data_IF_933426036985
#
_entry.id   IF_933426036985
#
_cell.length_a   1.000
_cell.length_b   1.000
_cell.length_c   1.000
_cell.angle_alpha   90.00
_cell.angle_beta   90.00
_cell.angle_gamma   90.00
#
_symmetry.space_group_name_H-M   'P 1'
#
loop_
_entity.id
_entity.type
_entity.pdbx_description
1 polymer ?
#
# COMPACT_ATOMS: atom_id res chain seq x y z
N UNK A 1 20.79 -3.81 -18.00
CA UNK A 1 20.35 -2.68 -17.21
C UNK A 1 20.50 -2.96 -16.27
N UNK A 2 20.21 -1.84 -15.01
CA UNK A 2 20.61 -2.03 -13.34
C UNK A 2 18.96 -2.26 -12.70
N UNK A 3 19.18 -2.92 -12.18
CA UNK A 3 18.30 -4.12 -10.72
C UNK A 3 18.77 -3.43 -9.46
N UNK A 4 17.58 -3.81 -8.65
CA UNK A 4 17.92 -3.96 -6.95
C UNK A 4 17.63 -5.15 -6.81
N UNK A 5 18.54 -6.67 -6.92
CA UNK A 5 18.77 -7.80 -6.40
C UNK A 5 19.98 -8.07 -5.22
N UNK A 6 18.83 -8.91 -4.51
CA UNK A 6 19.12 -9.76 -3.19
C UNK A 6 19.97 -10.87 -3.67
N UNK A 7 20.92 -11.84 -3.09
CA UNK A 7 20.96 -12.68 -3.28
C UNK A 7 21.15 -13.99 -1.94
N UNK A 8 20.92 -12.96 -1.14
CA UNK A 8 20.54 -13.35 0.37
C UNK A 8 19.41 -13.23 1.01
N UNK A 9 19.04 -13.33 1.93
CA UNK A 9 18.17 -12.90 3.10
C UNK A 9 18.56 -12.02 3.96
N UNK A 10 18.22 -11.09 4.54
CA UNK A 10 19.19 -10.84 5.46
C UNK A 10 18.91 -8.88 5.95
N UNK A 11 19.97 -8.34 6.18
CA UNK A 11 19.87 -6.68 6.25
C UNK A 11 19.46 -5.91 5.33
N UNK A 12 18.99 -4.78 5.23
CA UNK A 12 19.18 -4.23 4.17
C UNK A 12 20.34 -3.75 3.12
N UNK A 13 21.22 -4.08 3.23
CA UNK A 13 22.19 -3.53 2.35
C UNK A 13 22.40 -4.91 1.36
N UNK A 14 21.12 -6.22 1.59
CA UNK A 14 21.16 -7.02 0.49
C UNK A 14 20.47 -6.14 -0.79
N UNK A 15 19.81 -5.65 -0.66
CA UNK A 15 19.44 -4.18 -1.99
C UNK A 15 20.38 -4.21 -2.18
N UNK A 16 21.35 -5.01 -3.48
CA UNK A 16 22.17 -4.48 -3.81
C UNK A 16 21.77 -4.17 -5.53
N UNK A 17 22.45 -2.72 -5.58
CA UNK A 17 22.63 -2.38 -7.14
C UNK A 17 23.57 -3.39 -8.31
N UNK A 18 22.71 -3.98 -9.21
CA UNK A 18 23.54 -4.73 -10.09
C UNK A 18 23.14 -4.63 -11.13
N UNK A 19 23.91 -5.16 -12.70
CA UNK A 19 23.22 -4.90 -13.89
C UNK A 19 22.83 -6.58 -14.24
N UNK A 20 22.09 -6.77 -14.94
CA UNK A 20 21.29 -8.04 -15.47
C UNK A 20 20.64 -7.73 -16.65
N UNK A 21 20.65 -8.93 -17.35
CA UNK A 21 20.20 -8.52 -18.68
C UNK A 21 19.03 -8.31 -18.99
N UNK A 22 19.17 -7.15 -20.17
CA UNK A 22 17.41 -6.36 -20.47
C UNK A 22 16.47 -8.10 -21.07
N UNK A 23 15.51 -7.92 -20.44
CA UNK A 23 14.13 -9.18 -20.73
C UNK A 23 14.11 -8.03 -22.10
N UNK A 24 13.60 -9.65 -22.79
CA UNK A 24 12.88 -9.45 -24.43
C UNK A 24 10.96 -9.90 -24.15
N UNK A 25 9.90 -9.08 -24.21
CA UNK A 25 9.00 -9.49 -24.28
C UNK A 25 8.61 -10.80 -24.87
N UNK A 26 8.16 -11.60 -24.94
CA UNK A 26 7.24 -12.48 -25.40
C UNK A 26 5.85 -12.59 -25.91
N UNK A 27 5.59 -13.24 -26.81
CA UNK A 27 4.29 -12.75 -27.32
C UNK A 27 3.09 -12.58 -26.13
N UNK A 28 2.17 -12.04 -26.56
CA UNK A 28 1.05 -11.34 -25.54
C UNK A 28 2.28 -10.76 -24.21
N UNK A 29 3.17 -10.32 -24.06
CA UNK A 29 3.90 -9.47 -23.58
C UNK A 29 4.28 -7.92 -23.93
N UNK A 30 4.72 -7.33 -22.84
CA UNK A 30 5.05 -5.68 -23.25
C UNK A 30 6.43 -5.22 -22.50
N UNK A 31 6.95 -4.82 -23.22
CA UNK A 31 8.63 -4.40 -22.51
C UNK A 31 8.10 -2.77 -21.97
N UNK A 32 8.69 -2.60 -20.90
CA UNK A 32 7.59 -1.63 -20.04
C UNK A 32 9.63 -0.82 -19.31
N UNK A 33 9.58 -0.23 -19.73
CA UNK A 33 11.19 1.11 -19.26
C UNK A 33 10.43 1.71 -18.07
N UNK A 34 10.54 1.62 -16.80
CA UNK A 34 10.07 1.97 -15.66
C UNK A 34 10.40 3.34 -15.24
N UNK A 35 9.59 4.12 -14.68
CA UNK A 35 9.67 5.54 -14.07
C UNK A 35 10.24 5.20 -12.63
N UNK A 36 9.23 5.09 -11.76
CA UNK A 36 8.85 5.37 -10.65
C UNK A 36 8.35 3.38 -10.18
N UNK A 37 8.98 3.11 -9.02
CA UNK A 37 8.20 2.33 -8.49
C UNK A 37 7.97 2.54 -7.01
N UNK A 38 7.40 1.37 -6.49
CA UNK A 38 6.50 1.51 -5.11
C UNK A 38 7.35 0.40 -3.93
N UNK A 39 7.50 1.06 -2.91
CA UNK A 39 8.03 -0.01 -1.67
C UNK A 39 6.94 0.03 -0.82
N UNK A 40 6.76 -1.71 -0.25
CA UNK A 40 5.82 -1.96 0.25
C UNK A 40 6.51 -3.39 1.84
N UNK A 41 6.03 -2.73 2.76
CA UNK A 41 6.09 -3.38 3.69
C UNK A 41 6.73 -4.92 3.73
N UNK A 42 6.06 -5.57 2.83
CA UNK A 42 5.87 -7.16 2.46
C UNK A 42 7.30 -7.03 1.68
N UNK A 43 7.63 -5.98 1.01
CA UNK A 43 8.80 -6.54 0.27
C UNK A 43 10.72 -6.32 0.97
N UNK A 44 10.38 -5.75 2.34
CA UNK A 44 11.08 -5.90 3.35
C UNK A 44 10.96 -6.92 3.90
N UNK A 45 9.67 -7.87 4.48
CA UNK A 45 9.44 -9.05 4.75
C UNK A 45 9.90 -9.77 4.52
N UNK A 46 9.78 -10.15 2.88
CA UNK A 46 10.44 -11.09 1.91
C UNK A 46 11.97 -10.66 1.89
N UNK A 47 12.10 -9.78 1.91
CA UNK A 47 14.04 -10.15 1.40
C UNK A 47 14.79 -9.71 2.90
N UNK A 48 14.08 -10.11 4.09
CA UNK A 48 14.56 -9.74 5.58
C UNK A 48 14.35 -11.39 5.81
N UNK A 49 13.39 -12.67 5.30
CA UNK A 49 13.93 -13.93 5.72
C UNK A 49 12.33 -14.06 6.35
N UNK A 50 11.50 -13.29 6.45
CA UNK A 50 10.59 -13.36 7.53
C UNK A 50 9.22 -14.01 6.95
N UNK A 51 9.35 -14.44 6.12
CA UNK A 51 7.71 -14.74 5.12
C UNK A 51 8.18 -16.46 4.57
N UNK A 52 7.08 -17.64 3.96
CA UNK A 52 7.23 -18.60 4.42
C UNK A 52 7.55 -19.15 2.81
N UNK A 53 7.55 -17.66 2.10
CA UNK A 53 7.60 -18.10 0.35
C UNK A 53 9.75 -17.39 0.32
N UNK A 54 10.26 -17.13 1.54
CA UNK A 54 11.66 -16.58 1.80
C UNK A 54 12.22 -18.31 1.82
N UNK A 55 12.64 -18.66 0.97
CA UNK A 55 13.52 -19.78 0.54
C UNK A 55 14.76 -19.53 -0.11
N UNK A 56 15.71 -20.56 -0.12
CA UNK A 56 16.70 -20.59 -0.86
C UNK A 56 16.80 -20.46 -2.53
N UNK A 57 15.11 -21.27 -2.62
CA UNK A 57 15.13 -21.49 -4.20
C UNK A 57 13.84 -19.94 -4.82
N UNK A 58 14.09 -19.10 -4.14
CA UNK A 58 13.19 -17.89 -4.58
C UNK A 58 14.68 -16.73 -4.45
N UNK A 59 15.62 -16.85 -4.10
CA UNK A 59 16.99 -16.24 -4.52
C UNK A 59 17.73 -16.74 -5.49
N UNK A 60 18.80 -15.52 -6.25
CA UNK A 60 18.67 -14.50 -6.53
C UNK A 60 17.57 -13.60 -6.81
N UNK A 61 16.98 -12.71 -6.31
CA UNK A 61 15.53 -12.19 -6.70
C UNK A 61 15.59 -10.41 -6.67
N UNK A 62 15.13 -9.95 -7.75
CA UNK A 62 14.86 -8.48 -7.80
C UNK A 62 13.40 -7.97 -7.09
N UNK A 63 13.68 -7.09 -6.77
CA UNK A 63 12.54 -6.62 -5.39
C UNK A 63 11.69 -5.66 -6.04
N UNK A 64 10.65 -5.57 -5.63
CA UNK A 64 9.57 -4.79 -6.22
C UNK A 64 7.95 -5.32 -6.10
N UNK A 65 6.65 -4.69 -6.63
CA UNK A 65 5.80 -5.43 -6.33
C UNK A 65 5.19 -4.49 -7.83
N UNK A 66 5.15 -3.42 -7.60
CA UNK A 66 4.29 -2.26 -8.70
C UNK A 66 4.86 -0.66 -8.61
N UNK A 67 4.57 -0.41 -9.65
CA UNK A 67 5.61 0.61 -10.41
C UNK A 67 4.58 1.81 -11.60
N UNK A 68 4.94 2.44 -12.12
CA UNK A 68 4.66 3.12 -13.12
C UNK A 68 6.15 3.54 -14.04
N UNK A 69 5.41 2.87 -15.29
CA UNK A 69 6.54 3.47 -16.36
C UNK A 69 6.11 3.51 -17.97
N UNK A 70 6.70 3.75 -18.84
CA UNK A 70 6.41 3.64 -20.43
C UNK A 70 6.33 2.11 -21.43
N UNK A 71 5.90 2.19 -21.93
CA UNK A 71 6.00 0.89 -22.98
C UNK A 71 6.82 1.63 -24.14
N UNK A 72 7.62 0.56 -24.20
CA UNK A 72 8.47 0.63 -25.22
C UNK A 72 8.60 -0.36 -26.30
N UNK A 73 8.06 -1.39 -25.83
CA UNK A 73 8.05 -2.67 -27.36
C UNK A 73 6.59 -3.27 -26.77
N UNK A 74 5.84 -3.92 -27.75
CA UNK A 74 4.34 -4.46 -27.55
C UNK A 74 4.39 -5.78 -28.63
N UNK A 75 4.05 -6.68 -27.54
CA UNK A 75 3.41 -7.79 -28.85
C UNK A 75 2.40 -8.44 -27.89
N UNK A 76 1.37 -7.29 -27.83
CA UNK A 76 0.02 -7.09 -27.07
C UNK A 76 -0.51 -6.15 -28.00
N UNK A 77 -2.07 -6.61 -28.88
CA UNK A 77 -2.37 -5.71 -29.78
C UNK A 77 -3.42 -4.53 -28.78
N UNK A 78 -3.16 -4.86 -27.60
CA UNK A 78 -3.91 -3.39 -26.73
C UNK A 78 -3.13 -2.48 -25.50
N UNK A 79 -2.05 -2.58 -26.17
CA UNK A 79 -0.70 -1.93 -25.99
C UNK A 79 -0.08 -1.24 -27.22
N UNK A 80 0.62 -0.31 -27.14
CA UNK A 80 1.72 0.28 -27.91
C UNK A 80 2.96 1.11 -27.16
N UNK A 81 4.08 1.03 -27.85
CA UNK A 81 5.08 2.00 -27.42
C UNK A 81 4.64 3.68 -26.97
N UNK A 82 5.07 3.73 -25.65
CA UNK A 82 4.41 5.49 -25.85
C UNK A 82 3.57 5.60 -24.76
N UNK A 83 2.92 4.25 -24.49
CA UNK A 83 1.70 4.20 -23.53
C UNK A 83 2.41 4.05 -22.34
N UNK A 84 1.76 5.30 -21.23
CA UNK A 84 2.28 5.02 -19.75
C UNK A 84 0.98 4.15 -19.02
N UNK A 85 1.92 3.91 -18.07
CA UNK A 85 1.51 2.08 -17.78
C UNK A 85 1.67 2.72 -16.24
N UNK A 86 0.39 1.96 -15.48
CA UNK A 86 0.57 1.23 -14.18
C UNK A 86 1.06 -0.62 -14.35
N UNK A 87 1.84 -0.62 -13.23
CA UNK A 87 2.39 -1.94 -13.72
C UNK A 87 2.31 -2.52 -12.08
N UNK A 88 2.19 -4.04 -12.04
CA UNK A 88 2.16 -4.89 -10.87
C UNK A 88 1.55 -6.37 -11.24
N UNK A 89 2.30 -7.09 -11.43
CA UNK A 89 1.22 -8.50 -10.45
C UNK A 89 1.55 -8.82 -9.19
N UNK A 90 1.01 -10.52 -8.93
CA UNK A 90 0.83 -11.26 -8.45
C UNK A 90 2.21 -11.78 -8.51
N UNK A 91 2.84 -11.96 -7.53
CA UNK A 91 4.10 -12.70 -7.01
C UNK A 91 5.08 -12.05 -7.36
N UNK A 92 5.42 -10.77 -7.95
CA UNK A 92 6.18 -9.85 -8.32
C UNK A 92 7.08 -9.37 -7.41
N UNK A 93 8.25 -9.82 -7.29
CA UNK A 93 9.55 -9.70 -6.63
C UNK A 93 9.57 -10.59 -5.11
N UNK A 94 8.89 -11.46 -5.14
CA UNK A 94 8.88 -12.61 -4.60
C UNK A 94 9.16 -13.89 -5.11
N UNK A 95 7.79 -14.94 -5.99
CA UNK A 95 8.61 -15.87 -6.96
C UNK A 95 9.24 -15.61 -8.12
N UNK A 96 8.74 -14.18 -8.51
CA UNK A 96 9.32 -13.89 -9.89
C UNK A 96 9.95 -12.51 -9.46
N UNK A 97 10.82 -12.37 -10.48
CA UNK A 97 11.69 -10.58 -10.38
C UNK A 97 10.35 -10.14 -10.64
N UNK A 98 10.51 -8.79 -9.81
CA UNK A 98 9.76 -7.60 -9.23
C UNK A 98 10.07 -6.45 -10.37
N UNK A 99 9.78 -5.02 -9.86
CA UNK A 99 10.00 -3.83 -10.63
C UNK A 99 11.08 -3.14 -10.22
N UNK A 100 11.72 -3.03 -8.91
CA UNK A 100 13.00 -2.42 -8.97
C UNK A 100 14.33 -2.82 -9.92
N UNK A 101 14.01 -2.42 -11.17
CA UNK A 101 15.16 -2.82 -12.11
C UNK A 101 14.26 -1.40 -13.72
N UNK A 102 15.31 -1.02 -14.48
CA UNK A 102 14.71 -0.15 -15.50
C UNK A 102 14.13 -0.92 -16.74
N UNK A 103 14.19 -1.86 -16.90
CA UNK A 103 12.95 -2.16 -17.98
C UNK A 103 12.24 -3.89 -16.69
N UNK A 104 11.02 -3.91 -17.43
CA UNK A 104 10.36 -5.37 -17.05
C UNK A 104 9.53 -5.78 -18.32
N UNK A 105 9.81 -6.87 -18.90
CA UNK A 105 8.64 -7.54 -19.50
C UNK A 105 7.56 -7.97 -18.65
N UNK A 106 6.15 -7.52 -19.07
CA UNK A 106 4.82 -7.51 -18.47
C UNK A 106 4.10 -8.49 -19.69
N UNK A 107 3.34 -9.69 -18.88
CA UNK A 107 2.20 -9.97 -19.40
C UNK A 107 0.98 -8.91 -19.71
N UNK A 108 0.54 -8.53 -20.44
CA UNK A 108 -0.16 -7.27 -20.82
C UNK A 108 -1.35 -6.71 -19.27
N UNK A 109 -1.85 -8.35 -19.21
CA UNK A 109 -2.89 -8.35 -17.95
C UNK A 109 -2.49 -8.03 -16.71
N UNK A 110 -1.16 -7.60 -16.64
CA UNK A 110 -0.16 -6.74 -15.38
C UNK A 110 -0.12 -5.31 -15.75
N UNK A 111 -0.47 -4.66 -16.53
CA UNK A 111 -0.46 -3.46 -17.15
C UNK A 111 -1.69 -2.78 -17.03
N UNK A 112 -1.85 -1.83 -16.79
CA UNK A 112 -3.19 -0.62 -17.41
C UNK A 112 -2.47 0.47 -17.55
N UNK A 113 -3.55 1.47 -18.57
CA UNK A 113 -3.20 2.53 -18.68
C UNK A 113 -3.03 3.72 -17.75
N UNK A 114 -1.81 4.56 -17.86
CA UNK A 114 -2.33 5.73 -16.84
C UNK A 114 -2.86 6.78 -17.47
N UNK A 115 -4.30 7.15 -16.56
CA UNK A 115 -4.64 8.87 -17.09
C UNK A 115 -3.69 10.28 -17.31
N UNK A 116 -3.95 10.71 -18.55
CA UNK A 116 -3.30 11.58 -18.59
C UNK A 116 -2.76 12.84 -17.58
N UNK A 117 -3.77 13.16 -16.35
CA UNK A 117 -3.56 14.10 -15.52
C UNK A 117 -2.62 13.23 -14.67
N UNK A 118 -2.07 12.31 -14.56
CA UNK A 118 -2.00 11.62 -13.40
C UNK A 118 -0.31 11.24 -14.08
N UNK A 119 0.42 11.97 -12.81
CA UNK A 119 1.61 11.41 -12.87
C UNK A 119 2.70 10.34 -12.24
N UNK A 120 3.59 10.12 -13.10
CA UNK A 120 4.33 8.68 -12.97
C UNK A 120 4.81 8.03 -11.27
N UNK A 121 4.90 9.27 -10.31
CA UNK A 121 4.90 9.03 -8.87
C UNK A 121 4.28 9.31 -7.77
N UNK A 122 2.30 9.98 -8.42
CA UNK A 122 1.01 9.87 -7.70
C UNK A 122 0.85 8.38 -8.85
N UNK A 123 1.19 7.72 -9.71
CA UNK A 123 0.48 6.49 -10.00
C UNK A 123 1.64 4.84 -9.15
N UNK A 124 2.22 5.27 -9.20
CA UNK A 124 3.11 4.94 -8.47
C UNK A 124 2.75 4.45 -7.14
N UNK A 125 2.88 5.77 -6.63
CA UNK A 125 2.20 6.00 -4.90
C UNK A 125 0.85 5.18 -4.95
N UNK A 126 -0.11 5.21 -5.92
CA UNK A 126 -0.97 4.56 -5.88
C UNK A 126 -1.69 3.09 -5.66
N UNK A 127 -0.39 2.53 -6.17
CA UNK A 127 -0.44 1.05 -6.12
C UNK A 127 0.74 0.59 -4.85
N UNK A 128 1.66 1.41 -3.89
CA UNK A 128 2.33 1.23 -3.39
C UNK A 128 1.92 0.82 -2.23
N UNK A 129 1.56 -0.38 -2.09
CA UNK A 129 0.61 -0.57 -0.64
C UNK A 129 -0.36 -1.57 -0.53
N UNK A 130 -1.18 -1.51 -2.01
CA UNK A 130 -2.29 -1.81 -2.11
C UNK A 130 -3.49 -1.58 -1.28
N UNK A 131 -3.33 -0.32 -0.44
CA UNK A 131 -4.37 0.46 0.29
C UNK A 131 -5.52 0.50 -0.21
N UNK A 132 -5.16 1.28 -1.12
CA UNK A 132 -6.95 1.92 -1.60
C UNK A 132 -7.74 0.71 -2.41
N UNK A 133 -7.08 -0.45 -3.00
CA UNK A 133 -7.61 -2.14 -3.09
C UNK A 133 -8.13 -2.38 -2.22
N UNK A 134 -7.00 -2.74 -1.01
CA UNK A 134 -7.84 -3.94 0.08
C UNK A 134 -8.79 -2.82 0.91
N UNK A 135 -8.53 -1.68 1.31
CA UNK A 135 -9.45 -0.66 1.61
C UNK A 135 -10.50 -1.09 1.07
N UNK A 136 -10.84 -0.73 0.03
CA UNK A 136 -12.13 -1.06 -1.15
C UNK A 136 -12.82 -2.61 -0.62
N UNK A 137 -12.18 -3.39 -1.14
CA UNK A 137 -12.31 -4.77 -1.49
C UNK A 137 -12.93 -4.82 0.43
N UNK A 138 -12.09 -4.23 1.30
CA UNK A 138 -12.17 -5.03 2.88
C UNK A 138 -13.54 -4.37 2.89
N UNK A 139 -14.16 -3.20 2.59
CA UNK A 139 -15.60 -2.34 3.25
C UNK A 139 -16.69 -3.05 2.33
N UNK A 140 -16.29 -3.27 0.89
CA UNK A 140 -17.69 -3.33 -0.01
C UNK A 140 -17.77 -4.81 0.04
N UNK A 141 -16.62 -5.75 0.01
CA UNK A 141 -16.96 -7.58 0.06
C UNK A 141 -16.71 -8.07 1.18
N UNK A 142 -16.41 -7.59 2.40
CA UNK A 142 -16.25 -7.84 4.15
C UNK A 142 -16.89 -7.48 4.66
N UNK A 143 -17.00 -6.54 5.10
CA UNK A 143 -17.63 -5.31 6.06
C UNK A 143 -19.34 -5.29 5.66
N UNK A 144 -19.56 -5.06 4.12
CA UNK A 144 -20.85 -5.16 3.61
C UNK A 144 -21.13 -3.25 4.25
N UNK A 145 -19.69 -2.61 3.81
CA UNK A 145 -20.31 -1.17 4.81
C UNK A 145 -21.16 -0.73 3.76
N UNK A 146 -21.71 0.48 4.34
CA UNK A 146 -23.38 1.36 3.90
C UNK A 146 -22.88 2.77 4.51
N UNK A 147 -23.31 3.58 3.66
CA UNK A 147 -23.10 5.21 3.57
C UNK A 147 -23.52 5.64 5.08
N UNK A 148 -23.02 6.40 6.17
CA UNK A 148 -23.72 6.48 7.14
C UNK A 148 -22.56 5.99 8.12
N UNK A 149 -21.97 4.89 7.53
CA UNK A 149 -20.98 4.28 9.17
C UNK A 149 -19.83 4.99 9.11
N UNK A 150 -19.63 4.44 10.67
CA UNK A 150 -18.20 5.09 10.85
C UNK A 150 -16.90 4.13 10.60
N UNK A 151 -16.22 4.39 10.03
CA UNK A 151 -14.92 3.90 9.57
C UNK A 151 -13.54 3.66 10.24
N UNK A 152 -12.55 2.97 11.15
CA UNK A 152 -11.73 2.93 11.81
C UNK A 152 -10.90 2.71 11.00
N UNK A 153 -9.44 3.20 10.31
CA UNK A 153 -8.12 2.37 9.89
C UNK A 153 -7.05 3.30 10.77
N UNK A 154 -6.70 2.33 11.67
CA UNK A 154 -5.53 2.40 12.17
C UNK A 154 -4.13 2.66 11.54
N UNK A 155 -3.30 3.54 12.55
CA UNK A 155 -1.96 4.27 11.48
C UNK A 155 -1.98 5.07 10.10
N UNK A 156 -2.66 6.34 10.29
CA UNK A 156 -2.37 7.26 9.34
C UNK A 156 -0.39 7.67 8.77
N UNK A 157 -0.63 7.08 8.05
CA UNK A 157 0.76 7.03 7.58
C UNK A 157 0.89 5.55 6.26
N UNK A 158 0.23 4.51 6.62
CA UNK A 158 0.72 3.44 6.36
C UNK A 158 -1.21 3.81 5.04
N UNK A 159 -0.19 2.72 3.97
CA UNK A 159 -0.80 2.39 2.68
C UNK A 159 -2.43 2.10 3.11
N UNK A 160 -2.98 0.81 3.90
CA UNK A 160 -4.24 0.21 4.37
C UNK A 160 -4.58 1.96 5.78
N UNK A 161 -3.79 2.04 6.19
CA UNK A 161 -4.71 3.22 7.32
C UNK A 161 -5.38 4.10 6.38
N UNK A 162 -4.20 4.72 6.04
CA UNK A 162 -4.51 6.55 5.31
C UNK A 162 -5.36 6.48 3.78
N UNK A 163 -5.89 5.11 3.21
CA UNK A 163 -5.83 5.17 2.07
C UNK A 163 -7.27 4.44 1.95
N UNK A 164 -7.73 3.72 2.83
CA UNK A 164 -8.82 3.11 3.63
C UNK A 164 -9.65 4.11 3.59
N UNK A 165 -9.72 5.19 4.82
CA UNK A 165 -9.95 6.91 5.00
C UNK A 165 -10.37 6.91 4.14
N UNK A 166 -9.65 7.16 2.77
CA UNK A 166 -10.08 7.83 1.48
C UNK A 166 -11.38 7.20 1.05
N UNK A 167 -11.40 6.04 0.74
CA UNK A 167 -12.18 5.42 0.47
C UNK A 167 -13.47 5.08 1.18
N UNK A 168 -13.04 5.15 2.29
CA UNK A 168 -14.79 5.24 3.00
C UNK A 168 -15.23 6.94 3.19
N UNK A 169 -14.83 7.88 3.07
CA UNK A 169 -15.45 8.82 2.61
C UNK A 169 -15.75 9.11 1.33
N UNK A 170 -15.65 8.51 -0.03
CA UNK A 170 -15.88 8.49 -1.04
C UNK A 170 -17.27 7.63 -1.19
N UNK A 171 -17.16 6.74 -0.45
CA UNK A 171 -18.17 5.57 -0.19
C UNK A 171 -19.44 6.26 0.97
N UNK A 172 -19.24 7.22 1.04
CA UNK A 172 -20.03 7.83 1.91
C UNK A 172 -19.95 7.58 3.31
N UNK A 173 -18.99 7.48 3.74
CA UNK A 173 -18.75 7.44 5.50
C UNK A 173 -18.83 8.91 6.38
N UNK A 174 -19.67 8.15 7.63
CA UNK A 174 -20.50 9.81 8.25
C UNK A 174 -19.06 10.40 9.05
N UNK A 175 -17.92 8.99 9.48
CA UNK A 175 -17.02 9.67 10.26
C UNK A 175 -16.21 8.58 9.93
N UNK A 176 -14.54 8.82 9.69
CA UNK A 176 -13.52 8.11 9.49
C UNK A 176 -12.12 8.74 10.73
N UNK A 177 -11.55 7.77 11.36
CA UNK A 177 -10.91 7.77 12.71
C UNK A 177 -9.57 7.15 12.11
N UNK A 178 -8.53 7.59 12.55
CA UNK A 178 -7.14 7.04 12.71
C UNK A 178 -6.47 6.75 13.70
N UNK A 179 -5.45 6.71 13.91
CA UNK A 179 -4.40 6.27 14.52
C UNK A 179 -3.07 7.38 14.61
N UNK A 180 -1.93 7.44 15.19
CA UNK A 180 -0.54 7.78 14.68
C UNK A 180 0.17 7.49 16.09
N UNK A 181 1.47 7.22 15.79
CA UNK A 181 1.68 6.73 16.76
C UNK A 181 2.93 7.95 17.61
N UNK A 182 2.85 8.98 17.08
CA UNK A 182 2.91 10.07 17.95
C UNK A 182 2.61 11.57 17.56
N UNK A 183 2.60 12.27 18.75
CA UNK A 183 1.36 13.53 18.31
C UNK A 183 2.01 14.16 17.16
N UNK A 184 3.13 14.20 16.65
CA UNK A 184 3.99 15.03 15.13
C UNK A 184 2.94 14.03 13.96
N UNK A 185 3.09 13.21 13.99
CA UNK A 185 2.10 12.64 13.04
C UNK A 185 1.05 12.72 13.11
N UNK A 186 0.02 13.04 13.93
CA UNK A 186 -1.09 13.34 14.20
C UNK A 186 -1.58 14.32 14.47
N UNK A 187 -0.54 15.78 14.24
CA UNK A 187 -0.57 16.80 13.83
C UNK A 187 -0.69 17.14 12.49
N UNK A 188 0.15 16.31 11.48
CA UNK A 188 0.79 16.46 10.47
C UNK A 188 -0.04 15.98 9.50
N UNK A 189 -1.24 14.61 10.07
CA UNK A 189 -2.32 13.76 9.34
C UNK A 189 -3.73 14.93 9.81
N UNK A 190 -3.73 15.79 10.59
CA UNK A 190 -4.73 17.34 10.67
C UNK A 190 -4.75 17.77 9.69
N UNK A 191 -3.20 18.53 9.80
CA UNK A 191 -2.76 19.07 8.51
C UNK A 191 -3.30 19.13 7.23
N UNK A 192 -3.13 17.91 7.27
CA UNK A 192 -3.59 17.25 5.96
C UNK A 192 -5.04 16.35 5.14
N UNK A 193 -6.15 17.56 6.44
CA UNK A 193 -7.49 17.10 6.35
C UNK A 193 -7.87 15.89 6.75
N UNK A 194 -7.48 15.54 8.35
CA UNK A 194 -7.87 13.85 8.47
C UNK A 194 -8.11 14.55 9.99
N UNK A 195 -9.10 14.82 9.95
CA UNK A 195 -9.98 15.45 11.38
C UNK A 195 -9.84 14.57 12.76
N UNK A 196 -10.29 13.44 12.54
CA UNK A 196 -10.51 12.56 13.60
C UNK A 196 -9.10 11.23 13.65
N UNK A 197 -7.91 11.90 13.96
CA UNK A 197 -6.67 11.42 14.42
C UNK A 197 -6.55 11.13 16.12
N UNK A 198 -6.06 10.06 16.25
CA UNK A 198 -6.16 9.70 17.84
C UNK A 198 -4.67 9.12 18.14
N UNK A 199 -3.61 9.97 18.89
CA UNK A 199 -2.50 9.70 19.08
C UNK A 199 -2.28 9.02 20.45
N UNK A 200 -1.71 7.98 19.47
CA UNK A 200 -1.24 6.50 20.77
C UNK A 200 -0.22 6.61 21.78
N UNK A 201 0.49 7.97 21.62
CA UNK A 201 1.53 8.45 22.75
C UNK A 201 1.05 9.15 24.04
N UNK A 202 -0.54 9.57 24.05
CA UNK A 202 -1.01 10.14 24.97
C UNK A 202 -2.62 9.25 25.64
N UNK A 203 -2.93 8.32 24.52
CA UNK A 203 -3.97 8.00 25.30
C UNK A 203 -4.34 6.60 24.08
N UNK A 204 -5.40 5.46 24.84
CA UNK A 204 -5.74 3.64 23.69
C UNK A 204 -6.50 3.94 23.01
N UNK A 205 -5.97 3.17 21.38
CA UNK A 205 -7.12 3.53 20.36
C UNK A 205 -8.73 3.57 21.07
N UNK A 206 -9.10 2.76 21.57
CA UNK A 206 -10.09 2.64 22.37
C UNK A 206 -10.35 3.28 23.51
N UNK A 207 -9.76 4.59 23.94
CA UNK A 207 -10.37 5.49 24.59
C UNK A 207 -10.69 6.78 23.89
N UNK A 208 -9.56 6.88 23.03
CA UNK A 208 -9.60 7.83 21.93
C UNK A 208 -11.04 7.53 21.36
N UNK A 209 -11.33 6.07 20.85
CA UNK A 209 -12.79 5.98 19.63
C UNK A 209 -13.43 6.14 20.45
N UNK A 210 -13.61 5.92 21.83
CA UNK A 210 -14.79 6.08 22.83
C UNK A 210 -15.31 7.32 22.65
N UNK A 211 -14.42 8.25 22.84
CA UNK A 211 -14.23 9.85 22.98
C UNK A 211 -14.58 10.24 21.79
N UNK A 212 -14.24 9.98 20.74
CA UNK A 212 -14.69 11.01 19.76
C UNK A 212 -16.21 10.47 18.62
N UNK A 213 -16.69 9.06 19.64
CA UNK A 213 -17.94 8.40 18.69
C UNK A 213 -18.87 8.27 20.28
N UNK A 214 -19.13 9.47 21.52
CA UNK A 214 -19.88 9.25 22.41
C UNK A 214 -20.12 8.56 22.98
N UNK A 215 -19.01 7.53 22.96
CA UNK A 215 -19.26 5.81 23.39
C UNK A 215 -19.85 4.81 22.65
N UNK A 216 -20.12 5.65 21.21
CA UNK A 216 -21.23 4.65 20.37
C UNK A 216 -19.97 3.32 19.94
N UNK A 217 -18.93 3.91 19.93
CA UNK A 217 -18.06 3.20 18.88
C UNK A 217 -18.04 3.18 17.44
N UNK A 218 -17.43 2.15 16.52
CA UNK A 218 -17.24 2.68 15.23
C UNK A 218 -17.89 1.51 14.71
N UNK A 219 -18.50 1.52 13.22
CA UNK A 219 -19.03 -0.11 13.03
C UNK A 219 -18.18 -1.00 11.91
N UNK A 220 -16.97 -0.19 11.44
CA UNK A 220 -15.92 -0.76 10.60
C UNK A 220 -14.74 -0.67 11.21
N UNK A 221 -13.57 -1.76 11.70
CA UNK A 221 -12.56 -1.47 11.53
C UNK A 221 -11.71 -2.11 10.14
N UNK A 222 -10.56 -1.49 9.41
CA UNK A 222 -9.96 -1.79 8.77
C UNK A 222 -8.41 -2.27 9.18
N UNK A 223 -8.26 -3.24 9.23
CA UNK A 223 -7.01 -3.58 10.82
C UNK A 223 -5.96 -4.05 9.64
N UNK A 224 -4.56 -2.68 9.49
CA UNK A 224 -3.55 -2.94 8.51
C UNK A 224 -2.50 -2.97 9.46
N UNK A 225 -2.59 -3.01 10.66
CA UNK A 225 -1.32 -2.79 12.07
C UNK A 225 -1.15 -4.49 12.56
N UNK A 226 -2.56 -5.16 12.83
CA UNK A 226 -2.77 -6.00 13.88
C UNK A 226 -1.90 -6.35 15.28
N UNK A 227 -1.21 -7.16 15.97
CA UNK A 227 -0.81 -7.25 17.39
C UNK A 227 -1.20 -6.61 18.31
N UNK A 228 -0.93 -6.04 19.24
CA UNK A 228 -1.49 -4.80 20.28
C UNK A 228 -2.94 -4.26 19.75
N UNK A 229 -2.91 -3.61 18.89
CA UNK A 229 -3.96 -3.09 18.45
C UNK A 229 -5.30 -3.63 18.00
N UNK A 230 -5.39 -4.58 17.40
CA UNK A 230 -6.38 -5.59 17.09
C UNK A 230 -7.61 -6.07 18.42
N UNK A 231 -6.89 -6.08 19.54
CA UNK A 231 -8.05 -6.47 20.84
C UNK A 231 -8.50 -4.97 21.18
N UNK A 232 -7.76 -4.07 20.83
CA UNK A 232 -8.30 -2.16 21.35
C UNK A 232 -9.24 -2.01 20.14
N UNK A 233 -9.12 -2.56 18.75
CA UNK A 233 -10.03 -2.52 17.46
C UNK A 233 -11.72 -3.09 17.75
N UNK A 234 -11.12 -4.14 18.36
CA UNK A 234 -12.89 -5.17 19.02
C UNK A 234 -13.35 -4.62 20.25
N UNK A 235 -12.67 -4.14 21.03
CA UNK A 235 -13.27 -3.28 21.96
C UNK A 235 -13.46 -2.10 21.27
N UNK A 236 -13.05 -1.38 20.32
CA UNK A 236 -13.95 -0.10 19.72
C UNK A 236 -14.89 -0.17 19.15
N UNK A 237 -15.54 -1.76 18.60
CA UNK A 237 -16.56 -1.57 17.78
C UNK A 237 -17.66 -0.81 18.82
N UNK A 238 -18.75 -0.53 17.95
CA UNK A 238 -20.24 -0.55 18.21
C UNK A 238 -21.36 -2.02 18.10
N UNK A 239 -22.28 -1.82 18.38
CA UNK A 239 -22.69 -3.02 18.38
C UNK A 239 -23.27 -3.84 16.98
N UNK A 240 -22.46 -4.89 16.55
CA UNK A 240 -23.13 -5.75 15.61
C UNK A 240 -21.66 -5.15 14.63
N UNK A 241 -20.17 -4.87 14.93
CA UNK A 241 -19.49 -4.02 14.25
C UNK A 241 -18.80 -5.14 13.71
N UNK A 242 -17.65 -4.64 12.76
CA UNK A 242 -16.56 -5.95 11.79
C UNK A 242 -15.42 -5.66 12.20
N UNK A 243 -14.20 -6.01 12.40
CA UNK A 243 -12.73 -5.93 11.91
C UNK A 243 -12.90 -6.70 10.95
N UNK A 244 -11.96 -6.76 9.98
CA UNK A 244 -11.64 -6.87 8.63
C UNK A 244 -9.82 -6.49 8.63
N UNK A 245 -9.42 -7.46 9.28
CA UNK A 245 -7.74 -7.85 9.15
C UNK A 245 -6.83 -8.04 7.73
N UNK A 246 -6.62 -7.05 7.68
CA UNK A 246 -5.25 -7.11 6.66
C UNK A 246 -4.21 -7.26 6.40
N UNK A 247 -3.46 -6.65 7.33
CA UNK A 247 -1.95 -6.47 7.58
C UNK A 247 -1.56 -7.11 8.82
N UNK A 248 0.18 -7.09 9.10
CA UNK A 248 0.24 -7.63 10.36
C UNK A 248 1.77 -6.72 10.96
N UNK A 249 1.81 -5.66 10.69
CA UNK A 249 3.15 -4.70 10.60
C UNK A 249 3.55 -4.29 12.32
N UNK A 250 2.55 -4.62 13.25
CA UNK A 250 2.62 -4.32 14.73
C UNK A 250 2.42 -5.94 15.21
N UNK A 251 2.16 -7.18 14.69
CA UNK A 251 2.59 -8.24 15.17
C UNK A 251 1.73 -9.19 14.35
N UNK A 252 2.06 -10.39 14.72
CA UNK A 252 1.44 -12.20 13.98
C UNK A 252 0.35 -12.57 15.19
N UNK A 253 0.92 -11.56 16.28
CA UNK A 253 -0.42 -12.90 17.25
C UNK A 253 -0.73 -11.27 18.36
N UNK A 254 -2.31 -11.40 18.85
CA UNK A 254 -2.70 -10.25 19.20
C UNK A 254 -3.86 -11.27 20.77
N UNK A 255 -3.86 -10.38 21.27
CA UNK A 255 -4.87 -11.11 22.62
C UNK A 255 -6.45 -10.32 22.03
N UNK A 256 -7.50 -10.95 22.55
CA UNK A 256 -8.84 -10.25 22.21
C UNK A 256 -9.44 -11.19 23.29
N UNK A 257 -10.53 -9.66 23.67
CA UNK A 257 -11.59 -10.21 24.67
C UNK A 257 -12.24 -11.08 24.04
N UNK A 258 -13.05 -12.24 24.75
CA UNK A 258 -14.12 -12.90 23.69
C UNK A 258 -15.37 -11.80 24.30
N UNK A 259 -15.32 -11.39 25.46
CA UNK A 259 -16.57 -10.72 26.00
C UNK A 259 -16.65 -9.30 24.65
N UNK A 260 -15.93 -8.93 24.54
CA UNK A 260 -16.52 -7.93 23.45
C UNK A 260 -16.99 -8.09 21.46
N UNK A 261 -16.44 -9.74 21.43
CA UNK A 261 -16.68 -10.93 20.62
C UNK A 261 -18.47 -10.66 20.92
N UNK A 262 -18.91 -11.48 22.30
CA UNK A 262 -19.97 -11.93 22.31
C UNK A 262 -20.79 -10.85 22.58
N UNK A 263 -20.43 -9.67 23.34
CA UNK A 263 -21.54 -8.66 23.63
C UNK A 263 -22.17 -7.52 22.92
N UNK A 264 -20.42 -7.59 21.81
CA UNK A 264 -21.07 -6.63 20.95
C UNK A 264 -21.77 -7.79 19.37
N UNK A 265 -21.38 -8.67 19.45
CA UNK A 265 -22.18 -9.63 18.23
C UNK A 265 -20.91 -9.34 17.54
N UNK A 266 -19.68 -9.01 17.96
CA UNK A 266 -18.84 -8.47 16.62
C UNK A 266 -18.17 -9.33 15.52
N UNK A 267 -17.91 -9.17 14.27
CA UNK A 267 -17.43 -10.07 13.74
C UNK A 267 -15.94 -9.65 13.80
N UNK A 268 -15.08 -11.04 13.67
CA UNK A 268 -13.81 -10.60 12.66
C UNK A 268 -13.45 -11.41 11.87
N UNK A 269 -12.76 -11.03 10.20
CA UNK A 269 -12.56 -11.79 9.63
C UNK A 269 -11.11 -11.12 9.17
N UNK A 270 -10.60 -12.00 8.53
CA UNK A 270 -9.52 -12.20 7.26
C UNK A 270 -9.51 -11.91 6.18
N UNK A 271 -8.60 -10.74 5.56
CA UNK A 271 -8.61 -10.58 4.30
C UNK A 271 -7.55 -11.10 3.43
N UNK A 272 -7.44 -11.80 2.38
CA UNK A 272 -6.58 -11.82 1.27
C UNK A 272 -7.02 -11.89 0.18
N UNK A 273 -5.92 -11.45 -0.64
CA UNK A 273 -6.78 -11.31 -2.30
C UNK A 273 -7.07 -12.58 -2.90
N UNK A 274 -6.56 -13.64 -2.52
CA UNK A 274 -6.88 -14.89 -2.82
C UNK A 274 -8.69 -15.27 -2.50
N UNK A 275 -9.31 -14.66 -1.65
CA UNK A 275 -10.64 -14.94 -1.95
C UNK A 275 -11.30 -14.52 -2.60
N UNK A 276 -11.08 -13.10 -3.56
CA UNK A 276 -11.75 -12.88 -4.59
C UNK A 276 -11.34 -13.63 -6.30
N UNK A 277 -12.56 -13.05 -7.03
CA UNK A 277 -12.52 -13.79 -7.84
C UNK A 277 -11.91 -12.58 -8.74
N UNK A 278 -10.96 -13.02 -10.32
CA UNK A 278 -10.23 -11.92 -11.03
C UNK A 278 -11.09 -10.81 -11.48
N UNK A 279 -12.46 -11.14 -11.69
CA UNK A 279 -13.68 -10.61 -12.06
C UNK A 279 -13.75 -9.18 -11.47
N UNK A 280 -13.84 -9.73 -10.11
CA UNK A 280 -14.10 -8.66 -8.95
C UNK A 280 -13.28 -7.70 -8.23
N UNK A 281 -11.68 -8.37 -8.80
CA UNK A 281 -10.43 -7.24 -8.74
C UNK A 281 -10.81 -6.22 -9.98
N UNK A 282 -10.99 -6.94 -10.83
CA UNK A 282 -10.83 -5.87 -11.89
C UNK A 282 -11.92 -4.94 -11.64
N UNK A 283 -12.96 -5.07 -10.88
CA UNK A 283 -14.34 -4.36 -11.36
C UNK A 283 -13.65 -3.28 -9.84
N UNK A 284 -13.03 -3.40 -8.92
CA UNK A 284 -12.81 -2.64 -7.76
C UNK A 284 -11.75 -1.72 -8.55
N UNK A 285 -10.69 -2.46 -9.12
CA UNK A 285 -9.93 -1.05 -9.99
C UNK A 285 -10.14 -0.37 -10.92
N UNK A 286 -11.24 -0.37 -11.58
CA UNK A 286 -11.83 0.41 -12.59
C UNK A 286 -12.99 1.40 -11.53
N UNK A 287 -13.00 1.32 -10.37
CA UNK A 287 -13.78 2.08 -9.75
C UNK A 287 -12.79 3.21 -8.85
N UNK A 288 -11.78 2.57 -8.63
CA UNK A 288 -10.93 3.36 -7.78
C UNK A 288 -10.15 3.85 -8.84
N UNK A 289 -10.24 3.98 -10.15
CA UNK A 289 -9.37 4.56 -11.09
C UNK A 289 -9.76 5.72 -11.40
N UNK A 290 -11.14 5.67 -11.30
CA UNK A 290 -12.54 6.77 -11.58
C UNK A 290 -12.31 7.56 -10.61
N UNK A 291 -12.59 7.68 -9.43
CA UNK A 291 -11.89 8.16 -8.19
C UNK A 291 -10.41 9.00 -8.18
N UNK A 292 -9.70 8.00 -8.66
CA UNK A 292 -8.03 8.94 -8.63
C UNK A 292 -8.09 9.77 -9.74
N UNK A 293 -8.86 9.57 -11.14
CA UNK A 293 -9.13 10.35 -12.04
C UNK A 293 -10.21 11.89 -11.78
N UNK A 294 -10.66 11.50 -10.89
CA UNK A 294 -12.14 12.29 -10.38
C UNK A 294 -11.15 13.42 -9.15
N UNK A 295 -10.24 12.94 -8.59
CA UNK A 295 -9.41 13.87 -7.58
C UNK A 295 -9.27 13.46 -6.26
N UNK A 296 -10.29 12.40 -6.29
CA UNK A 296 -11.42 11.56 -5.14
C UNK A 296 -10.28 10.83 -3.84
N UNK A 297 -9.27 10.37 -4.44
CA UNK A 297 -8.25 9.44 -3.96
C UNK A 297 -6.50 10.43 -4.54
N UNK A 298 -6.18 10.95 -3.61
CA UNK A 298 -4.97 11.82 -3.26
C UNK A 298 -3.83 10.87 -3.09
N UNK A 299 -2.99 10.00 -3.57
CA UNK A 299 -1.56 9.24 -3.07
C UNK A 299 -1.00 10.82 -2.46
N UNK A 300 -0.84 10.07 -0.99
CA UNK A 300 0.34 11.54 -0.28
C UNK A 300 1.53 10.19 -0.66
N UNK A 301 2.68 11.45 -0.99
CA UNK A 301 4.36 10.51 -0.87
C UNK A 301 4.83 11.43 -0.13
N UNK A 302 5.71 10.47 0.96
CA UNK A 302 6.36 10.80 1.92
C UNK A 302 7.92 11.33 1.38
N UNK A 303 8.46 10.54 0.92
CA UNK A 303 10.11 10.75 -0.35
C UNK A 303 10.04 9.76 -1.48
N UNK A 304 10.68 10.21 -2.40
CA UNK A 304 10.84 9.81 -3.18
C UNK A 304 12.76 9.58 -2.96
N UNK A 305 13.51 8.31 -3.59
CA UNK A 305 14.38 7.88 -3.24
C UNK A 305 15.34 7.99 -4.62
N UNK A 306 16.15 7.50 -5.25
CA UNK A 306 17.03 7.08 -6.24
C UNK A 306 16.68 5.63 -6.32
N UNK A 307 16.79 4.34 -7.31
CA UNK A 307 16.62 3.13 -6.98
C UNK A 307 18.21 2.89 -6.19
N UNK A 308 19.32 3.32 -7.00
CA UNK A 308 20.29 3.08 -6.14
C UNK A 308 20.56 3.50 -4.66
N UNK A 309 19.72 4.01 -4.31
CA UNK A 309 19.70 4.00 -2.56
C UNK A 309 18.29 3.16 -1.98
N UNK A 310 18.20 2.41 -2.88
CA UNK A 310 17.27 0.94 -2.18
C UNK A 310 17.40 0.73 -0.71
N UNK A 311 18.51 0.20 -0.16
CA UNK A 311 18.74 -0.23 1.23
C UNK A 311 17.76 1.15 2.16
N UNK A 312 18.24 1.97 2.05
CA UNK A 312 18.23 3.38 2.62
C UNK A 312 16.41 3.80 2.73
N UNK A 313 16.45 3.35 1.48
CA UNK A 313 14.50 3.59 1.26
C UNK A 313 13.30 2.46 2.06
N UNK A 314 14.00 1.44 1.93
CA UNK A 314 13.35 0.54 2.41
C UNK A 314 13.85 0.76 4.22
N UNK A 315 14.78 0.93 4.44
CA UNK A 315 15.03 1.20 5.87
C UNK A 315 14.05 2.53 6.52
N UNK A 316 13.88 3.80 5.62
CA UNK A 316 13.16 4.91 6.08
C UNK A 316 11.67 4.07 5.93
N UNK A 317 11.19 3.47 5.21
CA UNK A 317 9.89 2.91 5.38
C UNK A 317 9.81 2.31 6.43
N UNK A 318 10.35 2.09 7.17
CA UNK A 318 10.23 0.44 7.60
C UNK A 318 10.32 0.67 9.20
N UNK A 319 11.53 1.83 9.57
CA UNK A 319 11.81 2.31 10.79
C UNK A 319 11.31 3.60 10.93
N UNK A 320 11.17 4.44 9.91
CA UNK A 320 10.85 5.70 10.39
C UNK A 320 9.43 6.29 10.25
N UNK A 321 8.39 5.48 9.50
CA UNK A 321 7.07 4.78 9.34
C UNK A 321 6.90 6.08 9.01
N UNK A 322 7.15 6.89 7.46
CA UNK A 322 6.71 8.46 7.37
C UNK A 322 5.29 8.24 7.11
N UNK A 323 4.62 9.48 7.08
CA UNK A 323 3.33 9.71 6.70
C UNK A 323 3.37 9.83 5.08
N UNK A 324 3.14 8.71 4.70
CA UNK A 324 3.03 8.21 3.09
C UNK A 324 3.95 7.59 2.63
N UNK A 325 3.45 7.53 1.27
CA UNK A 325 4.41 6.26 0.61
C UNK A 325 5.80 7.04 0.15
N UNK A 326 6.85 5.88 0.62
CA UNK A 326 8.19 5.84 -0.64
C UNK A 326 8.39 5.05 -1.36
N UNK A 327 8.52 5.96 -2.40
CA UNK A 327 9.13 5.91 -3.54
C UNK A 327 10.43 5.88 -4.06
N UNK A 328 10.72 4.84 -5.19
CA UNK A 328 12.13 5.05 -5.99
C UNK A 328 11.64 5.33 -7.45
N UNK A 329 12.66 6.36 -7.54
CA UNK A 329 12.94 6.69 -9.10
C UNK A 329 13.86 5.71 -10.05
N UNK A 330 13.75 5.71 -10.81
CA UNK A 330 14.23 4.73 -11.90
C UNK A 330 14.83 5.62 -12.95
N UNK A 331 16.58 5.44 -13.42
CA UNK A 331 17.33 5.97 -14.04
C UNK A 331 17.27 7.56 -13.46
N UNK A 332 17.67 7.86 -12.51
CA UNK A 332 18.30 9.15 -11.90
C UNK A 332 19.65 8.95 -11.32
N UNK A 333 20.50 8.61 -12.02
CA UNK A 333 21.98 8.76 -11.51
C UNK A 333 21.79 10.48 -11.06
N UNK A 334 22.24 10.47 -9.53
CA UNK A 334 22.19 10.81 -8.34
C UNK A 334 23.36 12.13 -8.92
N UNK A 335 22.47 13.54 -8.88
CA UNK A 335 23.53 14.81 -9.51
C UNK A 335 23.28 15.19 -10.63
N UNK A 336 21.55 16.33 -10.40
CA UNK A 336 21.50 17.17 -10.99
C UNK A 336 20.06 18.05 -10.34
N UNK A 337 21.22 18.72 -8.97
CA UNK A 337 20.41 19.66 -8.23
C UNK A 337 20.48 20.85 -9.11
N UNK A 338 19.58 21.07 -9.54
CA UNK A 338 18.86 22.43 -10.37
C UNK A 338 18.37 23.59 -9.41
N UNK A 339 18.67 23.91 -8.77
CA UNK A 339 18.66 25.65 -8.46
C UNK A 339 17.60 26.54 -8.98
N UNK A 340 16.06 25.61 -9.26
CA UNK A 340 15.06 27.02 -9.66
C UNK A 340 14.92 28.38 -8.47
N UNK A 341 15.92 28.86 -8.56
CA UNK A 341 15.77 30.37 -7.92
C UNK A 341 14.39 30.92 -8.57
N UNK A 342 13.66 31.12 -7.80
CA UNK A 342 12.58 32.26 -8.34
C UNK A 342 13.01 33.23 -9.27
N UNK A 343 11.80 33.74 -10.18
CA UNK A 343 11.82 35.13 -10.93
C UNK A 343 10.19 35.15 -10.50
#
# INVERSE_FOLDING_TARGET
MKAIQYQAYGSYEENRLVEVDCPKPKDGEVLVKMSTVGINPLDNTFRSGHIYLATPANVPRVGGQTGAGVVVESRHPAHQAGDRVFVGAMGWGLVTDGTWREYVAAPAAAISPIPANIDDDVAAAYLAGAGYLSGYLALTEFAKFQPGQTVLAPAIGSAVGMETLQVARRLGASMTISTASTTQKAEQARAAGYEHVIDLSNESMKDGVLRITDGKGVDVVVDGVSGNLTGQALASLAFGGTVVVVGYAGGRQADVSITDIIWKGATIRGFTFRLFKPETVAAAREVLLGYLKAGDLQPTIAKVFPLSNAPEAVRYLIEDRPFGRVLMRVGSTDGHTQTRMAR
#
